data_IF_860089653616
#
_entry.id   IF_860089653616
#
_cell.length_a   1.000
_cell.length_b   1.000
_cell.length_c   1.000
_cell.angle_alpha   90.00
_cell.angle_beta   90.00
_cell.angle_gamma   90.00
#
_symmetry.space_group_name_H-M   'P 1'
#
loop_
_entity.id
_entity.type
_entity.pdbx_description
1 polymer ?
#
# COMPACT_ATOMS: atom_id res chain seq x y z
N UNK A 1 13.64 15.52 5.57
CA UNK A 1 12.48 16.02 5.22
C UNK A 1 11.50 15.94 6.24
N UNK A 2 11.12 14.81 7.11
CA UNK A 2 10.38 14.61 7.86
C UNK A 2 10.77 15.21 9.34
N UNK A 3 11.87 14.82 9.69
CA UNK A 3 13.08 15.42 10.84
C UNK A 3 12.19 17.29 10.46
N UNK A 4 12.83 18.16 9.08
CA UNK A 4 12.62 19.00 8.91
C UNK A 4 10.39 19.87 9.14
N UNK A 5 9.93 19.09 9.26
CA UNK A 5 8.34 19.39 9.48
C UNK A 5 7.67 18.85 8.25
N UNK A 6 8.23 17.95 7.21
CA UNK A 6 7.23 17.60 5.96
C UNK A 6 6.06 17.11 6.40
N UNK A 7 4.73 17.06 6.24
CA UNK A 7 3.65 16.31 6.40
C UNK A 7 4.11 14.66 5.74
N UNK A 8 3.97 14.24 6.38
CA UNK A 8 4.31 12.53 6.24
C UNK A 8 3.22 12.35 4.79
N UNK A 9 1.49 12.30 5.16
CA UNK A 9 0.23 12.28 4.88
C UNK A 9 -0.19 13.45 3.48
N UNK A 10 1.27 14.20 3.34
CA UNK A 10 0.70 15.17 1.71
C UNK A 10 0.22 14.07 0.97
N UNK A 11 -0.88 14.49 0.51
CA UNK A 11 -1.70 13.90 -1.01
C UNK A 11 -1.34 14.92 -1.94
N UNK A 12 -1.15 14.56 -2.77
CA UNK A 12 -0.69 14.47 -4.14
C UNK A 12 0.61 13.87 -5.12
N UNK A 13 0.79 14.10 -6.06
CA UNK A 13 1.74 13.84 -7.52
C UNK A 13 0.54 12.61 -8.05
N UNK A 14 2.08 11.64 -8.58
CA UNK A 14 1.66 10.84 -9.64
C UNK A 14 0.85 9.31 -9.00
N UNK A 15 1.10 9.65 -8.08
CA UNK A 15 0.87 8.05 -6.89
C UNK A 15 0.27 8.49 -5.78
N UNK A 16 -0.45 9.61 -6.00
CA UNK A 16 -1.53 10.08 -4.53
C UNK A 16 -0.91 10.64 -3.10
N UNK A 17 0.14 9.77 -2.72
CA UNK A 17 0.67 10.17 -1.74
C UNK A 17 2.61 9.36 -1.77
N UNK A 18 2.97 9.59 -0.59
CA UNK A 18 4.26 8.96 -0.23
C UNK A 18 4.38 7.62 -0.40
N UNK A 19 3.18 7.08 0.81
CA UNK A 19 3.33 5.77 1.14
C UNK A 19 2.73 4.92 -0.04
N UNK A 20 2.17 5.38 -1.05
CA UNK A 20 1.66 4.27 -2.14
C UNK A 20 2.60 5.09 -3.27
N UNK A 21 3.69 5.81 -3.61
CA UNK A 21 5.04 5.61 -4.07
C UNK A 21 5.88 4.90 -3.88
N UNK A 22 6.18 4.55 -2.55
CA UNK A 22 7.03 3.81 -1.82
C UNK A 22 6.78 1.93 -2.12
N UNK A 23 5.10 2.58 -1.56
CA UNK A 23 4.47 0.77 -1.52
C UNK A 23 4.53 0.06 -3.29
N UNK A 24 3.76 0.99 -4.50
CA UNK A 24 4.38 1.07 -5.54
C UNK A 24 5.54 0.25 -6.41
N UNK A 25 6.77 0.95 -5.65
CA UNK A 25 7.91 0.92 -5.81
C UNK A 25 8.80 -0.86 -5.28
N UNK A 26 8.14 -0.73 -4.13
CA UNK A 26 8.66 -2.26 -3.38
C UNK A 26 10.12 -1.47 -2.42
N UNK A 27 9.85 -0.43 -1.88
CA UNK A 27 11.21 0.21 -1.28
C UNK A 27 10.53 -0.03 0.30
N UNK A 28 10.66 -0.85 0.63
CA UNK A 28 10.29 -1.79 2.01
C UNK A 28 10.66 -1.28 3.29
N UNK A 29 12.11 -0.43 3.66
CA UNK A 29 12.64 0.38 3.75
C UNK A 29 12.18 2.09 4.31
N UNK A 30 11.85 2.85 3.13
CA UNK A 30 11.38 3.73 2.89
C UNK A 30 9.91 3.47 3.59
N UNK A 31 8.71 2.46 2.92
CA UNK A 31 8.00 2.06 3.77
C UNK A 31 7.25 2.21 5.00
N UNK A 32 8.61 1.32 5.87
CA UNK A 32 8.77 1.18 7.38
C UNK A 32 8.97 3.03 8.25
N UNK A 33 10.31 3.27 7.49
CA UNK A 33 10.15 4.81 7.93
C UNK A 33 8.89 5.59 7.60
N UNK A 34 8.16 5.59 6.55
CA UNK A 34 7.00 6.89 6.74
C UNK A 34 5.95 5.76 7.33
N UNK A 35 5.47 4.83 7.63
CA UNK A 35 5.06 4.26 8.48
C UNK A 35 4.91 4.67 10.23
N UNK A 36 6.59 4.55 10.67
CA UNK A 36 6.97 4.91 11.80
C UNK A 36 6.75 6.71 12.22
N UNK A 37 7.03 6.82 11.31
CA UNK A 37 7.06 8.73 11.06
C UNK A 37 5.24 9.41 10.58
N UNK A 38 4.43 8.01 11.15
CA UNK A 38 3.19 8.30 11.81
C UNK A 38 2.25 8.71 9.90
N UNK A 39 2.97 7.89 9.17
CA UNK A 39 1.51 7.73 7.50
C UNK A 39 0.46 7.03 8.07
N UNK A 40 -0.37 7.45 7.58
CA UNK A 40 -1.67 6.07 7.65
C UNK A 40 -1.78 5.35 6.38
N UNK A 41 -1.75 4.61 7.02
CA UNK A 41 -1.63 3.27 6.46
C UNK A 41 -2.61 2.97 5.69
N UNK A 42 -3.94 3.73 6.02
CA UNK A 42 -5.18 3.44 4.90
C UNK A 42 -5.56 4.69 4.39
N UNK A 43 -4.50 5.72 4.17
CA UNK A 43 -4.55 6.85 3.41
C UNK A 43 -5.25 6.76 1.85
N UNK A 44 -6.50 7.36 1.66
CA UNK A 44 -6.34 7.24 0.06
C UNK A 44 -5.90 8.15 -0.85
N UNK A 45 -5.92 7.61 -2.26
CA UNK A 45 -5.09 8.21 -2.89
C UNK A 45 -5.40 7.43 -4.23
N UNK A 46 -4.04 7.84 -5.27
CA UNK A 46 -4.90 7.37 -6.72
C UNK A 46 -4.86 5.91 -6.72
N UNK A 47 -3.93 5.07 -6.10
CA UNK A 47 -4.41 3.80 -6.31
C UNK A 47 -5.72 3.06 -5.46
N UNK A 48 -6.10 3.84 -4.60
CA UNK A 48 -6.98 3.18 -3.43
C UNK A 48 -6.07 3.51 -2.37
N UNK A 49 -5.37 2.53 -1.42
CA UNK A 49 -4.38 2.89 -0.83
C UNK A 49 -2.54 2.32 -0.92
N UNK A 50 -2.00 2.12 -0.24
CA UNK A 50 -0.46 1.28 0.03
C UNK A 50 -0.80 0.23 -0.37
N UNK A 51 -1.56 -0.60 0.67
CA UNK A 51 -1.94 -2.02 -0.09
C UNK A 51 -2.23 -2.53 -1.49
N UNK A 52 -3.17 -1.95 -2.05
CA UNK A 52 -3.35 -1.90 -2.91
C UNK A 52 -2.26 -1.49 -4.37
N UNK A 53 -1.68 -0.29 -3.62
CA UNK A 53 -0.70 -0.28 -5.00
C UNK A 53 0.57 -0.89 -4.87
N UNK A 54 0.47 -1.85 -3.59
CA UNK A 54 1.72 -2.62 -3.58
C UNK A 54 1.57 -4.28 -4.21
N UNK A 55 0.45 -4.59 -4.05
CA UNK A 55 -0.64 -5.46 -4.74
C UNK A 55 -0.81 -6.04 -5.95
N UNK A 56 -1.04 -4.32 -6.80
CA UNK A 56 -0.56 -4.37 -8.04
C UNK A 56 1.06 -4.67 -8.48
N UNK A 57 1.93 -4.40 -8.15
CA UNK A 57 2.76 -4.94 -8.16
C UNK A 57 3.80 -6.16 -7.84
N UNK A 58 2.95 -7.02 -7.05
CA UNK A 58 3.37 -8.23 -6.47
C UNK A 58 4.49 -7.90 -5.31
N UNK A 59 4.45 -6.89 -4.52
CA UNK A 59 5.41 -6.56 -3.51
C UNK A 59 5.29 -7.25 -2.19
N UNK A 60 5.12 -8.62 -2.08
CA UNK A 60 4.34 -9.41 -1.61
C UNK A 60 5.31 -9.13 -0.10
N UNK A 61 6.46 -8.84 0.47
CA UNK A 61 7.14 -8.04 1.65
C UNK A 61 6.68 -7.04 1.89
N UNK A 62 6.22 -6.18 1.06
CA UNK A 62 5.77 -4.56 1.49
C UNK A 62 4.21 -4.72 2.01
N UNK A 63 3.49 -5.69 0.96
CA UNK A 63 2.01 -6.10 1.15
C UNK A 63 1.86 -6.80 2.58
N UNK A 64 2.61 -7.91 2.81
CA UNK A 64 3.28 -8.09 4.54
C UNK A 64 3.26 -7.05 5.67
N UNK A 65 4.11 -6.55 5.41
CA UNK A 65 4.62 -5.06 6.09
C UNK A 65 3.24 -4.09 6.46
N UNK A 66 2.36 -3.68 5.33
CA UNK A 66 1.41 -3.37 5.33
C UNK A 66 0.10 -3.50 5.90
N UNK A 67 -0.12 -4.71 5.72
CA UNK A 67 -1.43 -5.64 6.39
C UNK A 67 -0.83 -5.93 8.36
N UNK A 68 0.56 -6.24 8.59
CA UNK A 68 1.24 -5.71 9.78
C UNK A 68 1.14 -4.87 10.63
N UNK A 69 1.13 -3.78 10.10
CA UNK A 69 0.76 -2.01 9.96
C UNK A 69 -0.61 -1.73 10.26
N UNK A 70 -1.90 -2.45 9.84
CA UNK A 70 -2.84 -2.39 9.93
C UNK A 70 -3.73 -1.69 8.91
N UNK A 71 -2.99 -2.19 8.02
CA UNK A 71 -3.66 -1.88 6.16
C UNK A 71 -5.64 -2.72 6.30
N UNK A 72 -6.61 -2.22 6.35
CA UNK A 72 -8.00 -2.44 6.17
C UNK A 72 -7.56 -3.43 4.47
N UNK A 73 -7.32 -4.65 4.70
CA UNK A 73 -7.41 -5.77 3.38
C UNK A 73 -8.58 -5.73 2.33
N UNK A 74 -9.71 -5.44 3.00
CA UNK A 74 -11.00 -5.00 2.45
C UNK A 74 -11.14 -3.59 2.20
N UNK A 75 -10.10 -2.36 2.27
CA UNK A 75 -10.60 -1.52 1.39
C UNK A 75 -10.80 -1.47 -0.07
N UNK A 76 -11.81 -0.31 -0.53
CA UNK A 76 -12.63 -0.25 -1.56
C UNK A 76 -11.95 1.20 -2.27
N UNK A 77 -11.96 0.70 -3.27
CA UNK A 77 -12.13 2.24 -4.28
C UNK A 77 -10.63 2.02 -5.01
N UNK A 78 -10.07 3.21 -5.39
CA UNK A 78 -8.97 3.14 -6.39
C UNK A 78 -9.01 2.66 -7.14
N UNK A 79 -7.69 2.11 -8.14
CA UNK A 79 -7.86 1.40 -10.29
C UNK A 79 -8.92 0.23 -9.59
N UNK A 80 -8.96 -0.12 -8.93
CA UNK A 80 -8.52 -1.84 -8.90
C UNK A 80 -9.57 -1.85 -8.09
N UNK A 81 -10.34 -0.99 -7.53
CA UNK A 81 -11.41 -1.53 -6.88
C UNK A 81 -10.86 -2.04 -4.96
N UNK A 82 -9.88 -3.53 -5.08
CA UNK A 82 -9.63 -3.90 -3.71
C UNK A 82 -8.53 -4.28 -4.30
N UNK A 83 -7.07 -4.57 -3.40
CA UNK A 83 -5.69 -4.79 -3.39
C UNK A 83 -5.86 -6.54 -3.91
N UNK A 84 -7.16 -7.28 -2.96
CA UNK A 84 -6.98 -8.68 -4.03
C UNK A 84 -7.21 -8.54 -5.57
N UNK A 85 -8.40 -7.73 -6.33
CA UNK A 85 -8.19 -7.56 -7.12
C UNK A 85 -7.05 -6.77 -8.24
N UNK A 86 -6.18 -5.84 -7.51
CA UNK A 86 -5.45 -5.44 -7.82
C UNK A 86 -4.15 -6.38 -7.91
N UNK A 87 -4.04 -7.82 -6.91
CA UNK A 87 -2.90 -9.09 -7.44
C UNK A 87 -3.24 -9.41 -8.19
N UNK A 88 -5.18 -9.61 -8.62
CA UNK A 88 -5.45 -10.78 -9.57
C UNK A 88 -5.05 -10.04 -10.80
N UNK A 89 -5.48 -8.78 -11.05
CA UNK A 89 -5.02 -8.21 -12.80
C UNK A 89 -3.70 -8.51 -12.83
N UNK A 90 -2.66 -8.13 -11.59
CA UNK A 90 -1.53 -8.36 -12.46
C UNK A 90 -0.65 -9.80 -12.18
N UNK A 91 -1.43 -10.80 -11.78
CA UNK A 91 -0.89 -11.98 -12.05
C UNK A 91 -0.29 -12.18 -10.80
N UNK A 92 -0.50 -11.38 -10.11
CA UNK A 92 0.80 -11.94 -8.97
C UNK A 92 0.39 -13.32 -8.13
N UNK A 93 0.28 -14.62 -8.33
CA UNK A 93 -0.49 -15.70 -7.32
C UNK A 93 -0.03 -15.44 -5.80
N UNK A 94 1.37 -15.01 -5.75
CA UNK A 94 1.62 -15.31 -4.19
C UNK A 94 1.43 -13.74 -3.65
N UNK A 95 0.90 -12.72 -3.95
CA UNK A 95 0.19 -12.00 -2.96
C UNK A 95 -1.28 -12.15 -3.31
N UNK A 96 -2.10 -12.74 -3.90
CA UNK A 96 -3.53 -13.09 -4.00
C UNK A 96 -3.69 -13.77 -2.74
N UNK A 97 -2.39 -14.87 -2.52
CA UNK A 97 -2.61 -15.85 -1.60
C UNK A 97 -2.49 -15.33 -0.18
N UNK A 98 -1.41 -14.54 -0.17
CA UNK A 98 -1.13 -13.82 0.92
C UNK A 98 -2.23 -12.96 1.52
N UNK A 99 -3.04 -12.17 0.73
CA UNK A 99 -4.15 -10.94 1.16
C UNK A 99 -5.19 -12.46 1.54
N UNK A 100 -5.54 -13.90 0.36
CA UNK A 100 -6.70 -14.63 1.02
C UNK A 100 -6.41 -14.92 2.76
N UNK A 101 -5.26 -15.10 2.61
CA UNK A 101 -4.87 -15.77 3.92
C UNK A 101 -5.03 -14.87 5.04
N UNK A 102 -5.55 -13.59 4.57
CA UNK A 102 -5.14 -12.03 5.54
C UNK A 102 -6.77 -11.55 5.43
N UNK A 103 -7.87 -12.55 4.94
CA UNK A 103 -8.89 -12.81 5.28
C UNK A 103 -9.75 -11.54 3.84
N UNK A 104 -8.67 -11.19 2.94
CA UNK A 104 -9.74 -10.65 1.42
C UNK A 104 -10.83 -11.32 1.03
N UNK A 105 -11.64 -10.36 0.46
CA UNK A 105 -12.99 -11.42 -0.04
C UNK A 105 -13.45 -10.31 -1.60
#
# INVERSE_FOLDING_TARGET
LLEKGANVNAQGGFYGNALQAASFRGHEQLVELLLDSGADVNAHGRYGNALQAASCRGREYTVKLLLNKGANVNAQGGIYDSALQAASDGGHQQTVKLLLDSGAD
#
